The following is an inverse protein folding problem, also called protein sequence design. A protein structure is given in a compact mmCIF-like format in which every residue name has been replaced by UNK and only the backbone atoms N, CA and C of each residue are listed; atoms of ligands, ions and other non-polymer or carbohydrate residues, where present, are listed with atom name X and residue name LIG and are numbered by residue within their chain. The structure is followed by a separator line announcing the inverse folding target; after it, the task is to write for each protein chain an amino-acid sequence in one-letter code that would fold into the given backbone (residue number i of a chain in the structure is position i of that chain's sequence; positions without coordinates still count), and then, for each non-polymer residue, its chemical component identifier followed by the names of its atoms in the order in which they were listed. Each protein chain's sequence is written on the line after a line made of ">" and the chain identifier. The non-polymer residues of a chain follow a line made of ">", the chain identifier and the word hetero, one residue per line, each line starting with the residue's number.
data_IF_992052128658
#
_entry.id   IF_992052128658
#
_cell.length_a   1.000
_cell.length_b   1.000
_cell.length_c   1.000
_cell.angle_alpha   90.00
_cell.angle_beta   90.00
_cell.angle_gamma   90.00
#
_symmetry.space_group_name_H-M   'P 1'
#
loop_
_entity.id
_entity.type
_entity.pdbx_description
1 polymer ?
#
# COMPACT_ATOMS: atom_id res chain seq x y z
N UNK A 1 -20.90 -11.09 4.86
CA UNK A 1 -20.19 -10.31 4.99
C UNK A 1 -20.12 -9.42 4.69
N UNK A 2 -20.27 -8.04 5.55
CA UNK A 2 -20.15 -6.40 4.80
C UNK A 2 -19.57 -6.26 3.62
N UNK A 3 -19.89 -5.65 3.34
CA UNK A 3 -18.97 -5.01 1.46
C UNK A 3 -18.18 -4.48 2.42
N UNK A 4 -18.46 -3.78 3.14
CA UNK A 4 -17.21 -2.18 4.13
C UNK A 4 -16.08 -3.70 4.49
N UNK A 5 -16.00 -4.71 5.30
CA UNK A 5 -15.45 -5.42 5.66
C UNK A 5 -14.17 -6.10 4.29
N UNK A 6 -15.02 -6.57 3.66
CA UNK A 6 -14.39 -6.74 2.22
C UNK A 6 -13.11 -6.01 1.67
N UNK A 7 -14.11 -4.77 1.27
CA UNK A 7 -13.34 -3.53 0.70
C UNK A 7 -12.02 -2.91 1.51
N UNK A 8 -12.37 -3.23 2.96
CA UNK A 8 -11.40 -2.72 4.39
C UNK A 8 -10.31 -4.15 3.96
N UNK A 9 -10.49 -5.19 3.61
CA UNK A 9 -9.10 -6.16 4.02
C UNK A 9 -9.03 -5.96 2.25
N UNK A 10 -9.03 -5.65 1.57
CA UNK A 10 -8.73 -5.30 -0.02
C UNK A 10 -7.27 -4.20 -0.03
N UNK A 11 -7.71 -3.23 1.06
CA UNK A 11 -6.99 -2.05 0.91
C UNK A 11 -5.72 -2.35 1.61
N UNK A 12 -6.14 -3.40 2.77
CA UNK A 12 -4.63 -4.10 3.61
C UNK A 12 -4.16 -4.81 2.65
N UNK A 13 -4.64 -5.52 2.33
CA UNK A 13 -3.93 -6.65 1.49
C UNK A 13 -2.80 -5.97 0.34
N UNK A 14 -3.46 -4.49 -0.53
CA UNK A 14 -2.67 -4.11 -1.48
C UNK A 14 -2.06 -3.55 -0.81
N UNK A 15 -1.67 -2.58 0.16
CA UNK A 15 -0.81 -1.87 1.07
C UNK A 15 0.21 -3.05 1.52
N UNK A 16 0.00 -4.16 2.00
CA UNK A 16 1.11 -5.40 2.61
C UNK A 16 1.80 -5.60 1.04
N UNK A 17 0.94 -6.08 -0.31
CA UNK A 17 1.49 -6.32 -1.38
C UNK A 17 2.29 -5.22 -1.73
N UNK A 18 1.77 -3.53 -1.84
CA UNK A 18 2.63 -2.57 -2.12
C UNK A 18 4.20 -2.54 -1.48
N UNK A 19 4.06 -2.40 0.00
CA UNK A 19 5.24 -3.07 0.83
C UNK A 19 6.37 -3.83 0.28
N UNK A 20 5.59 -4.91 -0.39
CA UNK A 20 6.58 -5.99 -0.45
C UNK A 20 6.86 -5.95 -1.61
N UNK A 21 6.20 -5.06 -2.39
CA UNK A 21 7.07 -4.94 -3.74
C UNK A 21 8.18 -3.50 -3.85
N UNK A 22 7.77 -2.45 -2.71
CA UNK A 22 8.85 -2.09 -2.34
C UNK A 22 10.25 -2.34 -1.65
N UNK A 23 10.16 -3.57 -0.80
CA UNK A 23 11.44 -3.80 -0.32
C UNK A 23 11.91 -4.86 -1.45
N UNK A 24 11.45 -5.43 -2.10
CA UNK A 24 11.64 -6.44 -3.52
C UNK A 24 12.57 -5.37 -4.17
N UNK A 25 11.98 -4.20 -4.29
CA UNK A 25 12.67 -3.41 -5.26
C UNK A 25 13.80 -2.53 -4.90
N UNK A 26 13.58 -1.93 -3.66
CA UNK A 26 14.81 -1.70 -2.81
C UNK A 26 16.07 -2.40 -2.39
N UNK A 27 15.36 -3.77 -2.39
CA UNK A 27 17.02 -4.68 -1.81
C UNK A 27 17.49 -5.28 -3.46
N UNK A 28 16.88 -5.09 -4.39
CA UNK A 28 17.26 -6.15 -5.40
C UNK A 28 17.70 -4.33 -6.39
N UNK A 29 17.50 -3.69 -6.25
CA UNK A 29 18.41 -2.46 -6.73
C UNK A 29 19.91 -2.45 -6.18
N UNK A 30 19.87 -2.68 -5.06
CA UNK A 30 21.06 -2.82 -4.06
C UNK A 30 22.37 -4.36 -4.82
N UNK A 31 21.59 -4.47 -5.86
CA UNK A 31 22.39 -6.17 -6.38
C UNK A 31 23.04 -5.42 -7.68
N UNK A 32 24.09 -6.28 -8.26
CA UNK A 32 24.38 -5.89 -9.63
C UNK A 32 23.49 -6.24 -10.54
N UNK A 33 22.49 -7.04 -10.45
CA UNK A 33 21.03 -6.72 -11.16
C UNK A 33 20.73 -5.58 -11.34
N UNK A 34 20.80 -4.80 -10.08
CA UNK A 34 19.63 -3.87 -10.04
C UNK A 34 20.20 -2.22 -11.28
N UNK A 35 18.60 -2.47 -12.32
CA UNK A 35 18.03 -1.18 -13.13
C UNK A 35 17.69 0.08 -12.19
N UNK A 36 17.74 1.08 -12.53
CA UNK A 36 17.04 2.01 -12.11
C UNK A 36 15.53 2.04 -11.76
N UNK A 37 14.80 1.32 -12.86
CA UNK A 37 13.77 0.53 -12.81
C UNK A 37 13.15 0.15 -11.61
N UNK A 38 14.00 -0.53 -10.90
CA UNK A 38 13.91 -1.23 -9.63
C UNK A 38 13.67 -0.21 -8.44
N UNK A 39 14.20 0.93 -8.43
CA UNK A 39 14.42 1.85 -7.67
C UNK A 39 12.82 2.58 -7.67
N UNK A 40 12.17 3.23 -9.03
CA UNK A 40 11.15 3.70 -9.47
C UNK A 40 9.86 2.69 -8.94
N UNK A 41 9.97 1.57 -9.24
CA UNK A 41 9.35 0.33 -8.79
C UNK A 41 9.44 0.61 -7.23
N UNK A 42 10.39 0.68 -6.41
CA UNK A 42 10.22 1.05 -4.76
C UNK A 42 9.67 2.29 -4.45
N UNK A 43 9.99 3.37 -5.22
CA UNK A 43 9.35 4.44 -4.99
C UNK A 43 8.31 4.26 -5.27
N UNK A 44 7.63 4.12 -6.46
CA UNK A 44 6.09 4.28 -6.46
C UNK A 44 5.27 3.20 -6.16
N UNK A 45 5.64 2.00 -5.39
CA UNK A 45 5.28 1.22 -4.36
C UNK A 45 5.04 1.81 -3.40
N UNK A 46 6.50 2.36 -2.53
CA UNK A 46 5.88 3.55 -1.42
C UNK A 46 4.96 4.57 -1.28
N UNK A 47 5.00 5.04 -2.74
CA UNK A 47 3.54 5.87 -2.64
C UNK A 47 2.49 5.63 -2.58
N UNK A 48 2.33 5.11 -3.28
CA UNK A 48 0.73 4.33 -3.22
C UNK A 48 0.38 2.73 -2.10
N UNK A 49 1.41 2.88 -1.85
CA UNK A 49 0.87 2.06 0.00
C UNK A 49 0.80 3.50 1.15
N UNK A 50 1.61 4.57 0.85
CA UNK A 50 1.16 5.76 1.84
C UNK A 50 -0.14 6.48 1.03
N UNK A 51 -0.22 6.40 0.05
CA UNK A 51 -1.78 6.83 -0.42
C UNK A 51 -3.48 5.91 -0.74
N UNK A 52 -2.86 4.77 -0.25
CA UNK A 52 -3.71 3.69 0.36
C UNK A 52 -3.82 3.60 1.94
N UNK A 53 -2.85 3.95 2.85
CA UNK A 53 -2.79 4.28 4.00
C UNK A 53 -3.56 5.62 4.28
N UNK A 54 -3.71 6.53 3.60
CA UNK A 54 -4.27 7.90 4.01
C UNK A 54 -5.91 7.39 3.75
N UNK A 55 -5.89 7.16 2.78
CA UNK A 55 -7.44 6.78 2.23
C UNK A 55 -7.89 5.81 3.00
N UNK A 56 -7.97 4.39 4.03
CA UNK A 56 -8.08 3.80 5.01
C UNK A 56 -8.32 4.40 6.19
N UNK A 57 -7.77 4.99 6.58
CA UNK A 57 -7.61 6.17 7.51
C UNK A 57 -8.57 7.25 7.46
N UNK A 58 -9.07 7.90 6.86
CA UNK A 58 -10.16 8.99 6.01
C UNK A 58 -11.37 7.98 6.03
N UNK A 59 -11.11 6.81 5.54
CA UNK A 59 -12.57 5.50 5.56
C UNK A 59 -12.98 5.27 6.50
N UNK A 60 -11.72 4.81 7.52
CA UNK A 60 -12.53 4.63 8.91
C UNK A 60 -13.07 5.63 10.24
N UNK A 61 -12.10 6.79 9.63
CA UNK A 61 -12.39 8.24 10.15
C UNK A 61 -13.94 8.51 10.04
N UNK A 62 -14.40 8.24 8.70
CA UNK A 62 -15.91 8.79 8.29
C UNK A 62 -16.55 7.88 8.70
N UNK A 63 -16.35 6.31 8.73
CA UNK A 63 -17.00 5.39 9.20
C UNK A 63 -17.85 5.28 10.66
N UNK A 64 -16.47 5.86 11.37
CA UNK A 64 -16.75 6.09 13.22
C UNK A 64 -17.81 7.06 13.22
N UNK A 65 -17.68 8.22 12.21
CA UNK A 65 -18.47 9.56 12.22
C UNK A 65 -19.46 9.55 11.85
N UNK A 66 -20.15 8.18 11.27
CA UNK A 66 -21.49 7.89 10.83
C UNK A 66 -22.54 6.92 11.68
N UNK A 67 -21.77 6.22 12.76
CA UNK A 67 -21.93 5.75 13.56
C UNK A 67 -22.26 5.63 14.83
N UNK A 68 -22.63 6.99 15.09
CA UNK A 68 -23.53 7.00 16.23
C UNK A 68 -24.83 7.76 16.10
#
# INVERSE_FOLDING_TARGET
>A
MSLRSFHLLFIIASISLSLMMAVWGGTTFGTDRGSVWHLVTAVGAVLTAGLLAVYIVKFVRKTREIGY
#
